data_IF_268630113111
#
_entry.id   IF_268630113111
#
_cell.length_a   1.000
_cell.length_b   1.000
_cell.length_c   1.000
_cell.angle_alpha   90.00
_cell.angle_beta   90.00
_cell.angle_gamma   90.00
#
_symmetry.space_group_name_H-M   'P 1'
#
loop_
_entity.id
_entity.type
_entity.pdbx_description
1 polymer ?
#
# COMPACT_ATOMS: atom_id res chain seq x y z
N UNK A 1 -12.94 0.10 -2.46
CA UNK A 1 -12.86 -1.10 -3.71
C UNK A 1 -13.55 -1.16 -4.78
N UNK A 2 -14.40 -0.93 -5.40
CA UNK A 2 -14.80 -1.21 -6.72
C UNK A 2 -13.46 -0.70 -7.75
N UNK A 3 -13.30 0.87 -7.20
CA UNK A 3 -12.18 1.33 -8.34
C UNK A 3 -10.98 0.44 -8.17
N UNK A 4 -10.41 0.18 -6.87
CA UNK A 4 -9.25 -0.83 -6.67
C UNK A 4 -9.73 -2.23 -7.64
N UNK A 5 -10.74 -2.65 -8.23
CA UNK A 5 -11.26 -3.88 -8.53
C UNK A 5 -11.37 -3.51 -10.01
N UNK A 6 -11.52 -2.75 -10.08
CA UNK A 6 -11.67 -1.85 -11.75
C UNK A 6 -10.22 -1.43 -12.51
N UNK A 7 -9.80 -1.21 -11.42
CA UNK A 7 -7.91 -0.50 -12.29
C UNK A 7 -6.87 -1.59 -12.00
N UNK A 8 -7.39 -2.48 -10.74
CA UNK A 8 -6.07 -3.43 -10.44
C UNK A 8 -6.08 -5.24 -10.92
N UNK A 9 -7.82 -5.46 -11.62
CA UNK A 9 -8.17 -6.98 -11.70
C UNK A 9 -7.67 -7.21 -12.94
N UNK A 10 -7.32 -8.18 -12.91
CA UNK A 10 -6.68 -9.00 -14.24
C UNK A 10 -7.74 -9.82 -14.56
N UNK A 11 -7.67 -10.02 -16.10
CA UNK A 11 -8.95 -11.38 -16.64
C UNK A 11 -8.48 -12.16 -16.97
N UNK A 12 -8.39 -13.17 -16.79
CA UNK A 12 -7.74 -14.47 -16.83
C UNK A 12 -7.34 -14.86 -18.09
N UNK A 13 -8.01 -13.79 -19.14
CA UNK A 13 -7.34 -14.28 -20.73
C UNK A 13 -6.37 -13.22 -20.90
N UNK A 14 -5.79 -12.98 -19.95
CA UNK A 14 -4.72 -11.19 -20.17
C UNK A 14 -3.75 -11.92 -19.14
N UNK A 15 -2.69 -12.63 -19.83
CA UNK A 15 -1.85 -13.12 -18.41
C UNK A 15 -0.86 -11.35 -18.36
N UNK A 16 -0.64 -11.23 -17.29
CA UNK A 16 0.20 -10.12 -16.95
C UNK A 16 -0.06 -8.77 -17.05
N UNK A 17 -0.81 -8.62 -17.86
CA UNK A 17 -1.19 -6.75 -18.27
C UNK A 17 -2.09 -6.24 -17.61
N UNK A 18 -1.95 -5.32 -16.71
CA UNK A 18 -2.99 -4.40 -16.06
C UNK A 18 -4.28 -4.35 -16.90
N UNK A 19 -5.20 -3.87 -16.73
CA UNK A 19 -6.03 -3.88 -17.88
C UNK A 19 -5.51 -2.94 -18.77
N UNK A 20 -5.43 -1.54 -18.60
CA UNK A 20 -4.14 -0.91 -19.85
C UNK A 20 -2.94 -0.71 -19.64
N UNK A 21 -2.06 -1.02 -20.36
CA UNK A 21 -0.35 -1.15 -19.65
C UNK A 21 -0.01 0.00 -19.52
N UNK A 22 -0.65 1.32 -19.72
CA UNK A 22 -0.30 2.87 -19.14
C UNK A 22 -1.56 2.83 -17.86
N UNK A 23 -1.97 1.82 -17.34
CA UNK A 23 -3.20 2.04 -16.14
C UNK A 23 -2.67 1.35 -14.73
N UNK A 24 -1.21 1.20 -14.78
CA UNK A 24 -0.37 1.06 -13.47
C UNK A 24 -0.62 2.18 -12.23
N UNK A 25 -0.38 3.38 -13.10
CA UNK A 25 -0.94 4.53 -12.69
C UNK A 25 -1.71 4.36 -11.57
N UNK A 26 -3.53 4.44 -12.34
CA UNK A 26 -4.83 4.48 -11.93
C UNK A 26 -4.74 2.81 -10.68
N UNK A 27 -3.99 1.85 -11.01
CA UNK A 27 -4.16 0.64 -10.02
C UNK A 27 -3.22 1.09 -9.25
N UNK A 28 -2.48 1.89 -9.16
CA UNK A 28 -1.27 2.82 -7.97
C UNK A 28 -2.43 3.57 -6.95
N UNK A 29 -3.10 4.48 -8.03
CA UNK A 29 -3.61 5.68 -6.98
C UNK A 29 -5.02 4.74 -6.79
N UNK A 30 -5.65 4.03 -7.13
CA UNK A 30 -7.03 3.45 -6.73
C UNK A 30 -6.40 2.13 -4.80
N UNK A 31 -5.28 1.74 -4.96
CA UNK A 31 -4.45 0.93 -4.33
C UNK A 31 -4.24 2.16 -2.96
N UNK A 32 -3.57 2.66 -3.35
CA UNK A 32 -3.39 3.99 -2.36
C UNK A 32 -4.11 4.66 -1.70
N UNK A 33 -5.87 4.64 -1.97
CA UNK A 33 -7.06 4.84 -1.56
C UNK A 33 -7.45 4.32 -0.70
N UNK A 34 -7.18 2.88 -0.72
CA UNK A 34 -7.53 1.66 0.31
C UNK A 34 -6.67 2.17 1.44
N UNK A 35 -5.65 2.80 1.90
CA UNK A 35 -5.25 3.11 2.81
C UNK A 35 -6.05 4.01 3.90
N UNK A 36 -5.68 3.79 5.33
CA UNK A 36 -7.01 4.52 6.34
C UNK A 36 -8.39 4.00 6.09
N UNK A 37 -8.64 3.26 5.36
CA UNK A 37 -10.22 2.33 5.30
C UNK A 37 -10.40 1.09 5.83
N UNK A 38 -11.08 0.54 5.98
CA UNK A 38 -11.20 -0.58 6.37
C UNK A 38 -10.58 -2.41 6.20
N UNK A 39 -10.79 -1.58 4.34
CA UNK A 39 -9.66 -2.80 3.76
C UNK A 39 -8.29 -2.30 3.60
N UNK A 40 -7.68 -1.86 4.58
CA UNK A 40 -6.35 -1.54 4.09
C UNK A 40 -5.04 -2.17 3.99
N UNK A 41 -4.97 -2.25 2.71
CA UNK A 41 -3.76 -3.54 2.86
C UNK A 41 -2.14 -2.88 3.13
N UNK A 42 -1.57 -4.19 3.71
CA UNK A 42 -0.12 -3.61 3.83
C UNK A 42 0.63 -4.95 3.70
N UNK A 43 2.15 -4.92 3.49
CA UNK A 43 3.04 -6.34 3.49
C UNK A 43 3.16 -7.11 4.52
N UNK A 44 2.87 -8.57 4.32
CA UNK A 44 2.50 -9.43 5.11
C UNK A 44 3.79 -9.81 5.80
N UNK A 45 5.00 -9.24 5.75
CA UNK A 45 6.21 -9.90 5.90
C UNK A 45 7.15 -9.01 5.37
N UNK A 46 8.61 -8.93 5.77
CA UNK A 46 9.73 -7.91 5.31
C UNK A 46 10.36 -9.08 4.05
N UNK A 47 9.98 -9.44 3.23
CA UNK A 47 10.90 -10.41 2.07
C UNK A 47 10.70 -9.61 0.91
N UNK A 48 12.09 -8.98 0.62
CA UNK A 48 12.46 -8.38 -0.43
C UNK A 48 12.02 -9.10 -1.47
N UNK A 49 12.17 -10.25 -2.05
CA UNK A 49 12.19 -10.65 -2.99
C UNK A 49 10.68 -11.53 -3.49
N UNK A 50 9.83 -12.09 -2.34
CA UNK A 50 8.71 -12.59 -2.42
C UNK A 50 7.70 -12.38 -1.66
N UNK A 51 7.04 -10.50 -2.10
CA UNK A 51 6.68 -9.75 -0.85
C UNK A 51 5.44 -10.31 -1.49
N UNK A 52 4.32 -9.95 -0.25
CA UNK A 52 2.77 -10.32 -0.91
C UNK A 52 2.17 -9.26 0.29
N UNK A 53 1.77 -8.62 -0.06
CA UNK A 53 0.42 -7.71 0.07
C UNK A 53 -0.92 -8.12 0.73
N UNK A 54 -1.35 -7.80 1.39
CA UNK A 54 -3.01 -8.05 1.64
C UNK A 54 -3.74 -7.34 3.21
N UNK A 55 -4.83 -7.51 2.79
CA UNK A 55 -5.57 -6.88 4.15
C UNK A 55 -5.29 -7.34 4.98
N UNK A 56 -5.76 -6.57 6.47
CA UNK A 56 -5.59 -7.51 8.02
C UNK A 56 -7.02 -8.36 8.11
N UNK A 57 -6.57 -9.51 7.52
CA UNK A 57 -7.91 -10.79 7.72
C UNK A 57 -7.25 -11.99 7.26
N UNK A 58 -8.49 -12.86 7.91
CA UNK A 58 -8.34 -14.18 7.11
C UNK A 58 -9.44 -14.74 6.51
N UNK A 59 -9.58 -16.14 6.03
CA UNK A 59 -10.97 -16.75 5.32
C UNK A 59 -11.34 -17.44 6.24
N UNK A 60 -11.00 -17.51 7.64
CA UNK A 60 -10.78 -18.49 8.86
C UNK A 60 -12.61 -18.38 9.11
N UNK A 61 -13.47 -19.05 9.14
CA UNK A 61 -15.02 -18.65 9.54
C UNK A 61 -15.74 -18.36 8.98
N UNK A 62 -15.27 -18.31 7.33
CA UNK A 62 -16.16 -17.93 6.60
C UNK A 62 -17.03 -18.90 6.05
N UNK A 63 -17.05 -20.25 6.53
CA UNK A 63 -18.29 -21.21 6.00
C UNK A 63 -18.24 -21.65 4.61
N UNK A 64 -19.27 -21.67 4.12
CA UNK A 64 -19.48 -21.37 2.53
C UNK A 64 -19.16 -20.21 1.66
N UNK A 65 -18.97 -19.48 2.31
CA UNK A 65 -18.15 -18.31 1.76
C UNK A 65 -16.79 -18.31 1.36
N UNK A 66 -16.25 -19.46 2.22
CA UNK A 66 -14.73 -19.57 2.42
C UNK A 66 -14.05 -19.30 0.57
N UNK A 67 -14.59 -19.88 -0.03
CA UNK A 67 -13.71 -19.88 -1.67
C UNK A 67 -14.00 -18.45 -1.75
N UNK A 68 -15.45 -17.50 -1.87
CA UNK A 68 -15.47 -16.53 -2.23
C UNK A 68 -14.38 -15.43 -1.12
N UNK A 69 -14.35 -15.57 -0.15
CA UNK A 69 -13.21 -14.98 0.68
C UNK A 69 -11.81 -15.06 0.19
N UNK A 70 -11.32 -16.20 -0.31
CA UNK A 70 -10.05 -16.66 -0.75
C UNK A 70 -10.01 -15.79 -1.71
N UNK A 71 -10.95 -15.93 -2.93
CA UNK A 71 -11.11 -15.09 -4.36
C UNK A 71 -11.08 -13.39 -3.67
N UNK A 72 -11.56 -13.21 -3.02
CA UNK A 72 -11.55 -11.55 -2.43
C UNK A 72 -10.23 -11.76 -1.84
N UNK A 73 -9.38 -11.89 -1.40
CA UNK A 73 -7.80 -12.33 -0.89
C UNK A 73 -6.89 -11.95 -1.98
N UNK A 74 -7.34 -13.06 -2.97
CA UNK A 74 -6.53 -13.25 -4.19
C UNK A 74 -6.33 -11.57 -5.00
N UNK A 75 -7.05 -11.09 -5.16
CA UNK A 75 -7.76 -9.86 -5.46
C UNK A 75 -5.93 -8.61 -4.85
N UNK A 76 -5.43 -9.16 -3.81
CA UNK A 76 -4.45 -8.66 -2.87
C UNK A 76 -3.04 -9.21 -3.09
N UNK A 77 -3.14 -10.67 -2.50
CA UNK A 77 -1.71 -11.33 -2.61
C UNK A 77 -1.54 -12.33 -3.96
N UNK A 78 -2.56 -12.14 -4.85
CA UNK A 78 -1.65 -12.82 -5.83
C UNK A 78 -2.53 -11.76 -7.47
N UNK A 79 -1.94 -10.65 -7.38
CA UNK A 79 -2.47 -9.64 -8.09
C UNK A 79 -0.43 -9.47 -9.03
N UNK A 80 -1.01 -9.91 -10.43
CA UNK A 80 0.37 -9.48 -11.05
C UNK A 80 0.56 -7.90 -11.88
N UNK A 81 -0.98 -7.47 -12.06
CA UNK A 81 -1.15 -6.37 -12.32
C UNK A 81 -0.40 -5.42 -10.74
N UNK A 82 -0.80 -5.68 -9.85
CA UNK A 82 -0.51 -4.62 -8.20
C UNK A 82 1.06 -4.88 -8.23
N UNK A 83 1.92 -5.92 -8.65
CA UNK A 83 2.95 -6.24 -8.63
C UNK A 83 4.05 -5.53 -9.37
N UNK A 84 3.27 -5.97 -10.24
CA UNK A 84 4.21 -4.73 -11.65
C UNK A 84 4.23 -3.69 -11.46
N UNK A 85 3.04 -2.29 -11.19
CA UNK A 85 2.86 -1.29 -10.81
C UNK A 85 3.71 -0.77 -9.86
N UNK A 86 3.84 -1.70 -8.71
CA UNK A 86 4.35 -1.16 -7.30
C UNK A 86 5.95 -1.15 -7.75
N UNK A 87 6.51 -2.44 -8.76
CA UNK A 87 7.93 -2.66 -9.52
C UNK A 87 8.21 -1.69 -10.16
N UNK A 88 7.46 -1.49 -11.23
CA UNK A 88 7.68 -0.20 -12.20
C UNK A 88 7.68 1.55 -11.79
N UNK A 89 7.23 1.46 -10.03
CA UNK A 89 6.75 2.42 -9.57
C UNK A 89 8.26 2.78 -8.88
N UNK A 90 8.98 1.72 -8.17
CA UNK A 90 9.92 1.94 -7.57
C UNK A 90 11.51 1.84 -8.35
N UNK A 91 11.41 1.65 -9.28
CA UNK A 91 12.26 1.19 -10.56
C UNK A 91 12.65 2.93 -11.49
N UNK A 92 11.61 3.84 -11.16
CA UNK A 92 11.60 5.10 -11.18
C UNK A 92 11.13 5.25 -12.78
N UNK A 93 10.30 4.09 -13.57
CA UNK A 93 9.66 3.65 -15.30
C UNK A 93 8.93 5.06 -15.44
N UNK A 94 7.79 5.72 -14.41
CA UNK A 94 6.35 6.96 -14.62
C UNK A 94 7.18 8.07 -14.38
N UNK A 95 8.82 8.33 -14.40
CA UNK A 95 9.41 9.31 -13.99
C UNK A 95 9.70 10.47 -15.18
N UNK A 96 9.58 9.31 -16.31
CA UNK A 96 10.20 10.10 -17.67
C UNK A 96 8.51 11.24 -18.69
N UNK A 97 7.61 10.50 -18.04
CA UNK A 97 6.10 11.10 -18.49
C UNK A 97 5.18 12.50 -17.67
N UNK A 98 5.72 12.68 -15.84
CA UNK A 98 4.72 13.55 -15.33
C UNK A 98 6.10 14.69 -14.80
N UNK A 99 6.91 15.33 -15.57
CA UNK A 99 7.22 16.46 -15.18
C UNK A 99 6.17 17.39 -14.95
N UNK A 100 4.58 17.58 -14.94
CA UNK A 100 3.89 18.72 -14.69
C UNK A 100 2.52 18.17 -13.82
N UNK A 101 2.31 17.47 -13.29
CA UNK A 101 1.70 16.78 -11.98
C UNK A 101 1.79 17.19 -10.95
N UNK A 102 1.22 18.42 -10.44
CA UNK A 102 1.11 19.02 -8.96
C UNK A 102 0.41 18.44 -8.12
N UNK A 103 0.55 17.50 -7.54
CA UNK A 103 -0.18 16.83 -6.53
C UNK A 103 -0.25 17.60 -5.39
N UNK A 104 -1.59 18.12 -4.83
CA UNK A 104 -1.50 18.90 -3.91
C UNK A 104 -1.26 17.90 -2.90
N UNK A 105 -0.26 18.79 -2.03
CA UNK A 105 0.33 17.83 -0.73
C UNK A 105 -0.93 18.29 0.44
N UNK A 106 -1.58 17.18 1.02
CA UNK A 106 -2.84 17.55 2.28
C UNK A 106 -2.34 18.20 3.10
N UNK A 107 -3.39 19.02 3.19
CA UNK A 107 -3.29 20.10 4.51
C UNK A 107 -3.03 19.50 5.65
N UNK A 108 -1.67 19.73 6.52
CA UNK A 108 -1.61 18.84 7.70
C UNK A 108 -2.41 19.80 8.62
N UNK A 109 -3.89 19.37 9.28
CA UNK A 109 -3.96 20.51 10.13
C UNK A 109 -3.55 20.87 11.43
N UNK A 110 -2.65 21.68 11.76
CA UNK A 110 -1.86 21.67 12.71
C UNK A 110 -2.58 22.09 14.08
N UNK A 111 -3.03 21.04 14.80
CA UNK A 111 -3.40 21.32 16.28
C UNK A 111 -3.10 21.39 17.54
N UNK A 112 -2.84 22.97 17.70
CA UNK A 112 -2.03 23.61 19.17
C UNK A 112 -2.21 22.66 20.10
N UNK A 113 -1.23 23.12 20.72
CA UNK A 113 -0.96 22.48 22.34
C UNK A 113 -0.83 21.44 22.97
N UNK A 114 0.75 21.43 23.43
CA UNK A 114 1.11 20.83 25.08
C UNK A 114 2.44 21.39 25.42
N UNK A 115 2.53 22.62 26.23
CA UNK A 115 3.59 23.43 27.04
C UNK A 115 4.16 22.29 27.63
N UNK A 116 5.13 22.22 27.73
CA UNK A 116 6.08 21.60 28.71
C UNK A 116 7.61 21.84 29.26
N UNK A 117 7.75 23.03 30.19
CA UNK A 117 9.38 23.35 30.19
C UNK A 117 10.58 22.14 30.18
N UNK A 118 11.27 22.78 29.86
CA UNK A 118 12.59 22.20 29.31
C UNK A 118 13.63 22.15 31.11
N UNK A 119 13.78 21.02 31.56
CA UNK A 119 14.36 20.76 32.19
C UNK A 119 15.54 20.31 31.88
N UNK A 120 16.75 21.08 31.93
CA UNK A 120 17.98 21.19 32.03
C UNK A 120 18.82 20.57 33.60
N UNK A 121 18.93 19.20 33.13
CA UNK A 121 20.24 18.69 34.17
C UNK A 121 20.58 17.59 33.46
N UNK A 122 22.23 16.96 33.45
CA UNK A 122 22.75 15.92 32.88
C UNK A 122 23.11 15.69 34.00
N UNK A 123 23.62 14.31 34.29
CA UNK A 123 24.36 13.29 34.86
C UNK A 123 25.37 12.52 34.51
N UNK A 124 26.69 13.03 35.19
CA UNK A 124 27.92 12.67 34.47
C UNK A 124 27.85 11.18 34.54
N UNK A 125 28.38 10.25 33.54
CA UNK A 125 28.24 8.79 34.09
C UNK A 125 30.11 8.70 34.20
N UNK A 126 30.49 8.43 35.30
CA UNK A 126 31.60 7.84 35.66
C UNK A 126 31.80 6.13 35.72
N UNK A 127 32.39 5.80 34.98
CA UNK A 127 33.01 4.15 34.73
C UNK A 127 34.14 3.81 36.40
N UNK A 128 33.94 2.79 36.86
CA UNK A 128 34.55 2.13 37.62
C UNK A 128 35.47 1.14 37.11
N UNK A 129 37.02 1.06 37.53
CA UNK A 129 38.32 0.15 37.24
C UNK A 129 37.63 -1.54 37.65
#
# INVERSE_FOLDING_TARGET
MADYKANCWMTPHTMSICPNQDNHQACLASYARLIGTEITPNYVDSSHTNWTISPWCTCKGSGNQEEECGNFLRYFTNNTCLRNAIQAFGYGMYNTQNKTATIPSPSATSKTESDWPSISDQPSVTIPK
#
